data_IF_080842326088
#
_entry.id   IF_080842326088
#
_cell.length_a   1.000
_cell.length_b   1.000
_cell.length_c   1.000
_cell.angle_alpha   90.00
_cell.angle_beta   90.00
_cell.angle_gamma   90.00
#
_symmetry.space_group_name_H-M   'P 1'
#
loop_
_entity.id
_entity.type
_entity.pdbx_description
1 polymer ?
#
# COMPACT_ATOMS: atom_id res chain seq x y z
N UNK A 1 -4.95 41.62 -19.06
CA UNK A 1 -4.50 41.26 -17.66
C UNK A 1 -5.50 39.68 -17.28
N UNK A 2 -6.22 39.13 -18.33
CA UNK A 2 -7.46 38.08 -18.34
C UNK A 2 -7.19 36.89 -18.75
N UNK A 3 -6.04 36.47 -19.17
CA UNK A 3 -5.94 34.85 -19.97
C UNK A 3 -5.20 34.21 -18.95
N UNK A 4 -4.66 34.67 -18.06
CA UNK A 4 -3.99 33.53 -17.22
C UNK A 4 -4.24 32.51 -15.97
N UNK A 5 -5.71 32.72 -15.71
CA UNK A 5 -6.44 32.66 -14.98
C UNK A 5 -7.31 31.35 -14.91
N UNK A 6 -7.21 31.14 -16.54
CA UNK A 6 -7.36 29.78 -16.92
C UNK A 6 -7.05 28.00 -16.57
N UNK A 7 -5.67 28.72 -17.02
CA UNK A 7 -4.65 27.08 -16.85
C UNK A 7 -4.35 26.88 -15.98
N UNK A 8 -4.66 27.33 -14.34
CA UNK A 8 -4.34 26.84 -13.16
C UNK A 8 -5.21 26.52 -12.50
N UNK A 9 -6.85 26.89 -12.93
CA UNK A 9 -7.84 25.51 -12.32
C UNK A 9 -7.57 24.46 -12.76
N UNK A 10 -7.00 23.66 -14.03
CA UNK A 10 -6.92 22.72 -15.02
C UNK A 10 -5.78 21.71 -14.56
N UNK A 11 -5.01 22.60 -13.51
CA UNK A 11 -4.30 21.82 -13.06
C UNK A 11 -4.14 21.04 -11.28
N UNK A 12 -5.54 21.44 -11.13
CA UNK A 12 -6.05 21.39 -9.53
C UNK A 12 -6.81 20.18 -9.73
N UNK A 13 -7.39 19.59 -10.78
CA UNK A 13 -8.37 18.37 -11.20
C UNK A 13 -8.12 16.77 -11.38
N UNK A 14 -6.60 17.05 -11.66
CA UNK A 14 -6.59 15.85 -11.53
C UNK A 14 -5.79 15.15 -10.36
N UNK A 15 -6.15 15.56 -8.87
CA UNK A 15 -5.80 14.16 -7.55
C UNK A 15 -6.99 13.62 -8.14
N UNK A 16 -6.86 12.53 -8.56
CA UNK A 16 -7.97 11.09 -8.30
C UNK A 16 -7.81 10.66 -6.91
N UNK A 17 -9.02 10.67 -6.21
CA UNK A 17 -8.93 10.94 -5.15
C UNK A 17 -8.89 9.07 -5.37
N UNK A 18 -8.15 8.47 -5.26
CA UNK A 18 -8.31 7.21 -5.18
C UNK A 18 -9.42 6.70 -3.39
N UNK A 19 -10.24 6.39 -3.80
CA UNK A 19 -11.52 5.84 -2.54
C UNK A 19 -10.39 4.94 -1.87
N UNK A 20 -10.08 4.96 -0.41
CA UNK A 20 -9.80 4.21 0.31
C UNK A 20 -10.76 3.28 0.84
N UNK A 21 -10.93 2.32 1.09
CA UNK A 21 -11.44 1.62 1.61
C UNK A 21 -11.24 0.37 2.56
N UNK A 22 -11.73 0.29 3.79
CA UNK A 22 -11.16 -0.33 4.99
C UNK A 22 -12.16 -1.63 5.33
N UNK A 23 -11.22 -2.75 5.63
CA UNK A 23 -11.33 -4.19 5.69
C UNK A 23 -11.33 -4.22 7.23
N UNK A 24 -12.16 -5.19 7.81
CA UNK A 24 -12.13 -4.71 9.18
C UNK A 24 -12.60 -6.21 9.89
N UNK A 25 -11.20 -6.73 10.50
CA UNK A 25 -10.75 -8.58 10.96
C UNK A 25 -11.64 -8.17 12.38
N UNK A 26 -13.01 -8.19 12.58
CA UNK A 26 -13.08 -8.29 14.26
C UNK A 26 -13.68 -9.46 15.03
N UNK A 27 -12.55 -10.15 15.80
CA UNK A 27 -12.83 -11.38 16.41
C UNK A 27 -14.12 -11.85 16.93
N UNK A 28 -14.36 -10.89 17.52
CA UNK A 28 -15.49 -10.89 18.54
C UNK A 28 -16.64 -11.30 17.48
N UNK A 29 -16.95 -11.14 16.61
CA UNK A 29 -18.02 -11.23 15.52
C UNK A 29 -18.14 -12.12 14.88
N UNK A 30 -16.65 -12.71 14.76
CA UNK A 30 -15.86 -14.03 13.78
C UNK A 30 -16.91 -14.35 12.89
N UNK A 31 -16.88 -13.74 11.89
CA UNK A 31 -17.89 -13.84 10.47
C UNK A 31 -17.27 -15.03 9.80
N UNK A 32 -16.06 -15.81 10.31
CA UNK A 32 -15.92 -16.93 9.51
C UNK A 32 -15.88 -18.53 10.11
N UNK A 33 -16.79 -18.21 11.32
CA UNK A 33 -17.46 -18.89 11.77
C UNK A 33 -16.69 -20.13 12.39
N UNK A 34 -15.01 -19.60 12.89
CA UNK A 34 -14.48 -20.47 13.42
C UNK A 34 -14.82 -21.12 15.14
N UNK A 35 -14.78 -22.44 15.00
CA UNK A 35 -15.37 -22.26 16.31
C UNK A 35 -14.12 -22.14 17.41
N UNK A 36 -14.51 -21.13 18.64
CA UNK A 36 -13.98 -20.83 19.43
C UNK A 36 -14.00 -21.44 20.90
N UNK A 37 -13.11 -21.17 21.73
CA UNK A 37 -13.14 -21.77 23.45
C UNK A 37 -12.72 -20.47 24.16
N UNK A 38 -13.31 -20.05 25.08
CA UNK A 38 -12.53 -19.70 26.29
C UNK A 38 -11.55 -20.23 27.57
N UNK A 39 -11.55 -21.41 27.08
CA UNK A 39 -10.45 -21.96 27.87
C UNK A 39 -9.19 -22.38 27.22
N UNK A 40 -8.60 -21.61 27.86
CA UNK A 40 -7.05 -21.69 27.52
C UNK A 40 -6.11 -22.92 27.34
N UNK A 41 -6.79 -24.02 27.49
CA UNK A 41 -5.85 -25.56 27.88
C UNK A 41 -6.80 -25.98 26.41
N UNK A 42 -7.18 -25.87 25.53
CA UNK A 42 -7.78 -25.71 24.28
C UNK A 42 -7.02 -25.88 23.09
N UNK A 43 -5.48 -25.87 23.09
CA UNK A 43 -5.11 -25.28 21.77
C UNK A 43 -5.54 -25.85 20.53
N UNK A 44 -6.24 -26.59 20.12
CA UNK A 44 -6.41 -26.93 18.59
C UNK A 44 -8.03 -26.03 18.23
N UNK A 45 -8.45 -25.88 19.59
CA UNK A 45 -9.88 -24.86 19.21
C UNK A 45 -9.55 -23.64 18.59
N UNK A 46 -10.47 -23.12 17.76
CA UNK A 46 -9.98 -22.14 16.93
C UNK A 46 -8.95 -21.88 15.92
N UNK A 47 -7.67 -22.29 16.07
CA UNK A 47 -6.51 -22.86 15.36
C UNK A 47 -6.74 -22.08 13.81
N UNK A 48 -5.99 -21.49 13.62
CA UNK A 48 -6.04 -21.19 11.63
C UNK A 48 -4.70 -21.65 11.45
N UNK A 49 -4.64 -22.51 10.43
CA UNK A 49 -3.75 -24.02 10.11
C UNK A 49 -3.34 -22.96 8.88
N UNK A 50 -1.79 -23.46 8.54
CA UNK A 50 -1.56 -23.01 7.59
C UNK A 50 -2.03 -23.34 6.15
N UNK A 51 -1.88 -22.33 5.07
CA UNK A 51 -3.08 -22.69 3.93
C UNK A 51 -4.54 -22.12 3.94
N UNK A 52 -4.54 -21.94 5.65
CA UNK A 52 -6.28 -21.22 5.28
C UNK A 52 -6.08 -19.89 6.15
N UNK A 53 -6.85 -19.27 5.56
CA UNK A 53 -7.29 -17.81 5.67
C UNK A 53 -8.31 -17.08 6.14
N UNK A 54 -8.69 -15.92 6.58
CA UNK A 54 -9.41 -15.51 6.66
C UNK A 54 -9.97 -14.62 5.91
N UNK A 55 -10.81 -14.10 5.42
CA UNK A 55 -10.90 -12.85 4.41
C UNK A 55 -12.19 -11.91 4.82
N UNK A 56 -11.61 -11.08 4.50
CA UNK A 56 -13.09 -9.69 4.67
C UNK A 56 -11.98 -8.46 3.76
N UNK A 57 -13.62 -8.46 3.17
CA UNK A 57 -13.66 -7.14 2.34
C UNK A 57 -12.17 -7.52 1.19
N UNK A 58 -12.15 -8.70 0.65
CA UNK A 58 -11.13 -9.14 -0.23
C UNK A 58 -9.56 -9.42 -0.09
N UNK A 59 -10.05 -8.78 1.33
CA UNK A 59 -8.08 -8.49 2.19
C UNK A 59 -8.09 -10.05 2.92
N UNK A 60 -7.04 -11.04 2.59
CA UNK A 60 -6.79 -12.05 3.18
C UNK A 60 -5.68 -12.17 4.49
N UNK A 61 -5.93 -12.62 5.01
CA UNK A 61 -5.10 -12.80 7.04
C UNK A 61 -4.95 -14.23 6.64
N UNK A 62 -3.57 -14.47 6.37
CA UNK A 62 -3.17 -15.87 6.54
C UNK A 62 -2.36 -16.26 7.21
N UNK A 63 -2.14 -17.52 8.59
CA UNK A 63 -1.17 -17.55 9.35
C UNK A 63 -0.18 -18.56 8.80
N UNK A 64 0.70 -18.71 9.47
CA UNK A 64 1.64 -19.44 9.44
C UNK A 64 2.27 -20.01 11.19
N UNK A 65 2.59 -21.12 10.99
CA UNK A 65 3.19 -21.66 12.33
C UNK A 65 4.61 -21.61 11.90
N UNK A 66 5.70 -21.21 12.93
CA UNK A 66 6.90 -21.37 12.52
C UNK A 66 7.26 -21.58 14.09
N UNK A 67 8.12 -22.56 14.24
CA UNK A 67 8.46 -23.22 15.58
C UNK A 67 7.73 -22.85 16.79
N UNK A 68 6.59 -22.33 16.66
CA UNK A 68 5.77 -22.04 17.96
C UNK A 68 5.43 -23.54 18.57
N UNK A 69 5.04 -23.75 19.89
CA UNK A 69 4.11 -24.32 20.26
C UNK A 69 2.29 -24.42 19.72
N UNK A 70 1.81 -23.29 19.68
CA UNK A 70 0.61 -22.93 19.50
C UNK A 70 0.58 -22.40 18.12
N UNK A 71 -0.85 -22.81 17.73
CA UNK A 71 -1.03 -22.24 15.87
C UNK A 71 -1.60 -20.70 16.42
N UNK A 72 -1.84 -19.85 15.64
CA UNK A 72 -2.56 -18.71 16.20
C UNK A 72 -3.90 -19.21 15.60
N UNK A 73 -4.35 -18.13 16.79
CA UNK A 73 -6.23 -19.32 16.53
C UNK A 73 -6.89 -17.83 17.30
N UNK A 74 -8.57 -17.73 16.84
CA UNK A 74 -9.23 -17.39 17.49
C UNK A 74 -9.61 -17.66 18.73
N UNK A 75 -9.73 -17.23 20.15
CA UNK A 75 -9.80 -17.32 21.36
C UNK A 75 -10.94 -16.50 21.88
N UNK A 76 -12.19 -16.88 22.23
CA UNK A 76 -13.05 -15.67 22.63
C UNK A 76 -13.48 -15.05 21.61
N UNK A 77 -13.48 -13.68 22.05
CA UNK A 77 -13.57 -12.89 20.97
C UNK A 77 -12.36 -11.94 20.42
N UNK A 78 -11.38 -12.67 20.68
CA UNK A 78 -9.91 -12.41 20.44
C UNK A 78 -8.99 -12.99 19.40
N UNK A 79 -8.33 -12.65 18.82
CA UNK A 79 -7.10 -13.25 17.93
C UNK A 79 -5.69 -13.19 18.88
N UNK A 80 -5.49 -14.36 18.90
CA UNK A 80 -4.43 -14.71 19.84
C UNK A 80 -2.95 -15.10 18.77
N UNK A 81 -2.18 -14.64 18.87
CA UNK A 81 -1.05 -14.65 17.93
C UNK A 81 0.36 -14.87 18.91
N UNK A 82 0.57 -16.34 18.08
CA UNK A 82 1.71 -16.75 19.41
C UNK A 82 2.80 -16.52 18.84
N UNK A 83 4.33 -15.83 19.90
CA UNK A 83 5.83 -15.84 19.40
C UNK A 83 6.28 -17.03 18.13
N UNK A 84 6.84 -16.10 17.43
CA UNK A 84 7.39 -17.06 16.18
C UNK A 84 6.95 -16.99 14.98
N UNK A 85 5.47 -17.39 15.40
CA UNK A 85 4.90 -17.01 14.48
C UNK A 85 4.35 -15.72 13.20
N UNK A 86 3.89 -16.52 12.04
CA UNK A 86 3.65 -15.19 11.07
C UNK A 86 2.01 -15.20 10.53
N UNK A 87 1.84 -13.85 9.94
CA UNK A 87 0.71 -13.38 9.47
C UNK A 87 0.83 -12.54 8.77
N UNK A 88 0.73 -13.10 7.73
CA UNK A 88 0.03 -11.97 6.47
C UNK A 88 -1.24 -11.54 5.87
N UNK A 89 -1.14 -10.02 5.34
CA UNK A 89 -1.81 -9.34 5.35
C UNK A 89 -1.82 -9.52 3.52
N UNK A 90 -2.87 -9.88 2.51
CA UNK A 90 -2.50 -10.05 1.12
C UNK A 90 -3.99 -9.10 0.86
N UNK A 91 -3.21 -8.17 -0.30
CA UNK A 91 -4.81 -7.51 -0.98
C UNK A 91 -5.24 -8.55 -2.54
N UNK A 92 -6.29 -7.93 -3.36
CA UNK A 92 -6.70 -8.64 -4.67
C UNK A 92 -5.90 -8.03 -5.07
N UNK A 93 -5.67 -8.80 -6.60
CA UNK A 93 -4.87 -8.04 -7.71
C UNK A 93 -5.40 -6.96 -7.91
N UNK A 94 -3.96 -6.27 -8.82
CA UNK A 94 -4.50 -4.33 -8.61
C UNK A 94 -5.28 -3.65 -7.46
N UNK A 95 -4.66 -4.03 -6.19
CA UNK A 95 -4.92 -3.52 -4.98
C UNK A 95 -3.96 -3.18 -3.90
N UNK A 96 -3.52 -2.34 -3.50
CA UNK A 96 -2.11 -2.02 -2.20
C UNK A 96 -3.45 -2.22 -1.10
N UNK A 97 -2.20 -2.41 0.07
CA UNK A 97 -2.30 -2.10 1.46
C UNK A 97 -1.86 -0.92 1.47
N UNK A 98 -2.41 -0.05 2.07
CA UNK A 98 -1.80 1.38 2.65
C UNK A 98 -1.46 1.77 3.94
N UNK A 99 -2.39 0.80 4.90
CA UNK A 99 -2.63 1.01 6.45
C UNK A 99 -2.88 -0.11 6.84
N UNK A 100 -2.34 -0.39 8.27
CA UNK A 100 -2.76 -1.96 9.09
C UNK A 100 -2.76 -1.29 10.53
N UNK A 101 -3.63 -1.19 10.99
CA UNK A 101 -4.03 -0.74 12.09
C UNK A 101 -4.39 -2.32 13.08
N UNK A 102 -3.46 -2.36 14.39
CA UNK A 102 -3.67 -3.47 15.25
C UNK A 102 -4.33 -3.15 16.62
N UNK A 103 -5.61 -3.26 16.68
CA UNK A 103 -6.31 -3.36 18.22
C UNK A 103 -5.80 -4.07 19.41
N UNK A 104 -4.72 -3.77 19.70
CA UNK A 104 -4.60 -5.12 20.81
C UNK A 104 -4.95 -4.98 22.32
N UNK A 105 -4.79 -5.85 23.07
CA UNK A 105 -5.10 -5.10 24.64
C UNK A 105 -3.89 -4.95 25.31
N UNK A 106 -4.13 -4.49 26.42
CA UNK A 106 -3.35 -3.62 27.13
C UNK A 106 -1.56 -4.67 27.05
N UNK A 107 -0.22 -4.31 27.14
CA UNK A 107 0.69 -4.72 26.84
C UNK A 107 0.93 -5.97 26.30
N UNK A 108 -0.22 -6.59 25.31
CA UNK A 108 0.24 -7.80 24.58
C UNK A 108 -0.12 -7.65 23.03
N UNK A 109 1.31 -6.56 22.43
CA UNK A 109 1.39 -6.45 21.10
C UNK A 109 2.77 -5.82 21.16
N UNK A 110 3.57 -7.16 20.24
CA UNK A 110 4.86 -7.14 19.67
C UNK A 110 4.98 -7.89 18.64
N UNK A 111 5.01 -6.50 17.55
CA UNK A 111 5.04 -7.29 16.27
C UNK A 111 6.21 -6.95 15.47
N UNK A 112 7.04 -7.31 14.87
CA UNK A 112 7.84 -6.78 13.87
C UNK A 112 7.62 -7.13 12.15
N UNK A 113 7.65 -6.05 11.17
CA UNK A 113 7.57 -6.57 9.59
C UNK A 113 8.61 -7.01 9.31
N UNK A 114 8.29 -8.21 8.46
CA UNK A 114 9.37 -9.04 7.90
C UNK A 114 9.30 -9.11 6.50
N UNK A 115 8.21 -8.61 6.05
CA UNK A 115 8.47 -8.77 4.17
C UNK A 115 9.64 -7.26 4.00
N UNK A 116 9.40 -6.28 4.50
CA UNK A 116 10.34 -5.01 4.22
C UNK A 116 9.67 -4.60 3.45
N UNK A 117 8.77 -4.44 3.18
CA UNK A 117 7.77 -3.44 1.93
C UNK A 117 7.82 -2.09 1.77
N UNK A 118 9.08 -1.61 2.62
CA UNK A 118 9.41 -0.12 2.91
C UNK A 118 8.35 1.23 3.57
N UNK A 119 7.32 0.03 4.32
CA UNK A 119 6.49 0.58 4.82
C UNK A 119 6.79 1.15 6.41
N UNK A 120 6.40 1.88 7.09
CA UNK A 120 6.56 2.39 8.43
C UNK A 120 5.88 1.94 9.27
N UNK A 121 6.31 1.12 10.22
CA UNK A 121 5.81 0.31 11.42
C UNK A 121 6.20 1.24 12.85
N UNK A 122 4.68 1.70 13.58
CA UNK A 122 4.85 2.59 14.84
C UNK A 122 3.93 1.55 15.60
N UNK A 123 4.88 2.13 16.95
CA UNK A 123 3.64 1.69 18.18
C UNK A 123 3.53 2.53 18.91
N UNK A 124 2.34 3.11 19.07
CA UNK A 124 1.81 4.07 19.96
C UNK A 124 1.63 3.50 21.30
N UNK A 125 2.75 3.80 22.18
CA UNK A 125 2.49 2.95 23.20
C UNK A 125 2.19 3.76 24.30
N UNK A 126 1.15 4.83 23.97
CA UNK A 126 0.25 5.66 24.83
C UNK A 126 -1.02 4.66 25.93
N UNK A 127 -0.87 4.39 27.00
CA UNK A 127 -1.48 3.73 27.96
C UNK A 127 -2.88 3.39 27.63
N UNK A 128 -3.97 4.21 26.81
CA UNK A 128 -4.79 4.33 26.28
C UNK A 128 -5.69 3.51 25.61
N UNK A 129 -4.58 3.52 24.01
CA UNK A 129 -4.78 3.03 23.06
C UNK A 129 -4.15 2.18 22.18
N UNK A 130 -3.86 0.82 22.99
CA UNK A 130 -2.67 0.06 22.68
C UNK A 130 -2.99 -0.48 21.09
N UNK A 131 -2.69 0.93 20.22
CA UNK A 131 -2.44 0.73 18.41
C UNK A 131 -1.30 0.46 18.67
N UNK A 132 -1.14 -0.33 17.45
CA UNK A 132 0.44 -0.23 16.41
C UNK A 132 -0.26 -0.12 14.61
N UNK A 133 0.60 0.32 14.02
CA UNK A 133 0.13 0.87 13.15
C UNK A 133 1.29 0.30 12.07
N UNK A 134 0.73 -0.27 11.16
CA UNK A 134 1.92 0.36 9.66
C UNK A 134 1.55 0.71 8.51
N UNK A 135 2.14 1.69 7.87
CA UNK A 135 1.57 2.50 6.72
C UNK A 135 2.97 2.15 5.45
N UNK A 136 2.14 2.10 4.60
CA UNK A 136 3.09 1.74 3.34
C UNK A 136 2.50 1.73 1.96
N UNK A 137 2.94 1.17 0.74
CA UNK A 137 1.90 0.36 -0.12
C UNK A 137 3.01 -1.10 -0.58
N UNK A 138 2.05 -1.79 -0.32
CA UNK A 138 2.20 -3.07 -0.95
C UNK A 138 1.12 -4.48 -1.08
N UNK A 139 0.97 -5.16 -1.97
CA UNK A 139 -0.15 -6.23 -2.43
C UNK A 139 -0.04 -7.27 -1.36
N UNK A 140 1.37 -7.63 -0.51
CA UNK A 140 0.89 -8.30 1.08
C UNK A 140 2.41 -7.63 1.67
N UNK A 141 1.99 -7.66 3.15
CA UNK A 141 2.37 -7.50 4.07
C UNK A 141 2.73 -8.64 4.94
N UNK A 142 3.67 -8.97 5.57
CA UNK A 142 3.35 -10.12 6.74
C UNK A 142 4.41 -9.34 8.40
N UNK A 143 3.77 -9.83 9.03
CA UNK A 143 4.70 -9.91 10.03
C UNK A 143 5.13 -11.15 10.49
N UNK A 144 5.90 -11.12 12.21
CA UNK A 144 6.21 -11.93 13.04
C UNK A 144 6.24 -11.44 14.60
N UNK A 145 5.27 -11.87 14.91
CA UNK A 145 5.20 -12.07 16.63
C UNK A 145 6.33 -11.92 17.30
N UNK A 146 7.40 -11.11 18.00
CA UNK A 146 8.22 -11.13 18.63
C UNK A 146 7.91 -11.35 20.09
N UNK A 147 7.25 -11.78 20.69
CA UNK A 147 6.47 -11.89 21.72
C UNK A 147 5.16 -12.40 21.09
N UNK A 148 3.81 -12.69 22.56
CA UNK A 148 2.41 -13.33 22.17
C UNK A 148 1.85 -12.37 22.27
N UNK A 149 1.33 -12.28 21.27
CA UNK A 149 0.38 -10.80 21.16
C UNK A 149 -1.36 -11.40 21.30
N UNK A 150 -2.04 -10.32 21.20
CA UNK A 150 -3.38 -10.35 21.51
C UNK A 150 -4.32 -9.46 20.93
N UNK A 151 -5.18 -9.60 19.82
CA UNK A 151 -5.79 -8.58 19.21
C UNK A 151 -7.40 -8.58 19.19
N UNK A 152 -8.12 -7.32 19.47
CA UNK A 152 -9.58 -7.31 19.47
C UNK A 152 -9.98 -7.34 18.24
N UNK A 153 -9.63 -6.25 17.42
CA UNK A 153 -9.52 -6.05 15.53
C UNK A 153 -8.30 -5.79 14.91
N UNK A 154 -8.07 -5.78 13.75
CA UNK A 154 -7.28 -5.28 12.99
C UNK A 154 -7.91 -4.54 11.83
N UNK A 155 -7.64 -3.38 11.26
CA UNK A 155 -8.58 -3.01 10.59
C UNK A 155 -7.38 -2.80 8.91
N UNK A 156 -7.46 -3.15 8.00
CA UNK A 156 -6.57 -2.72 6.69
C UNK A 156 -7.16 -1.95 5.87
N UNK A 157 -6.61 -0.82 5.80
CA UNK A 157 -6.69 0.33 5.14
C UNK A 157 -5.93 -0.12 3.38
N UNK A 158 -6.76 0.41 2.28
CA UNK A 158 -6.38 -0.41 1.42
C UNK A 158 -7.13 0.85 -0.01
N UNK A 159 -6.41 0.71 -0.97
CA UNK A 159 -6.60 1.54 -2.32
C UNK A 159 -6.54 1.16 -3.80
N UNK A 160 -6.79 0.78 -4.64
CA UNK A 160 -6.63 0.42 -5.96
C UNK A 160 -5.18 0.74 -6.67
N UNK A 161 -4.50 -0.07 -6.80
CA UNK A 161 -2.61 -0.03 -7.11
C UNK A 161 -2.83 1.06 -8.30
N UNK A 162 -1.92 2.54 -7.81
CA UNK A 162 -2.16 3.27 -8.70
C UNK A 162 -1.54 2.76 -10.20
N UNK A 163 -2.17 2.77 -10.70
CA UNK A 163 -1.60 2.77 -12.58
C UNK A 163 -1.06 4.07 -12.63
N UNK A 164 0.56 4.16 -12.76
CA UNK A 164 0.76 4.96 -13.59
C UNK A 164 0.63 4.40 -14.28
N UNK A 165 -0.31 5.31 -15.23
CA UNK A 165 -0.18 5.22 -16.92
C UNK A 165 0.25 6.42 -17.46
N UNK A 166 1.88 6.55 -16.79
CA UNK A 166 2.71 6.34 -18.02
C UNK A 166 3.16 5.46 -18.98
N UNK A 167 2.14 4.76 -19.32
CA UNK A 167 1.66 3.73 -20.19
C UNK A 167 1.31 4.80 -21.18
N UNK A 168 3.00 5.12 -22.34
CA UNK A 168 2.59 4.93 -23.56
C UNK A 168 1.78 6.43 -23.84
N UNK A 169 2.02 7.20 -23.56
CA UNK A 169 2.84 8.48 -24.13
C UNK A 169 3.35 7.68 -25.36
N UNK A 170 3.06 7.21 -26.59
CA UNK A 170 3.40 6.69 -27.65
C UNK A 170 3.57 8.42 -28.02
N UNK A 171 4.87 8.78 -27.45
CA UNK A 171 5.30 9.97 -28.69
C UNK A 171 4.80 9.31 -30.09
N UNK A 172 4.04 10.16 -30.36
CA UNK A 172 3.46 9.98 -32.19
C UNK A 172 4.41 11.08 -32.03
N UNK A 173 5.86 10.13 -32.83
CA UNK A 173 7.00 10.80 -33.57
C UNK A 173 6.38 11.52 -34.37
N UNK A 174 6.51 12.90 -33.93
CA UNK A 174 5.61 13.97 -34.63
C UNK A 174 6.80 14.43 -36.13
N UNK A 175 6.26 13.91 -37.21
CA UNK A 175 6.83 13.34 -38.27
C UNK A 175 6.84 14.55 -38.99
N UNK A 176 7.43 15.58 -38.08
CA UNK A 176 8.28 16.69 -38.51
C UNK A 176 9.26 17.27 -38.17
N UNK A 177 10.71 17.65 -38.61
CA UNK A 177 11.74 18.32 -38.17
C UNK A 177 11.52 19.59 -37.57
N UNK A 178 11.46 19.63 -36.27
CA UNK A 178 10.97 20.79 -35.82
C UNK A 178 12.18 21.40 -35.28
N UNK A 179 11.85 22.45 -34.85
CA UNK A 179 13.11 23.37 -34.28
C UNK A 179 12.40 23.92 -32.96
N UNK A 180 13.06 24.01 -31.76
CA UNK A 180 12.65 24.25 -30.54
C UNK A 180 13.69 25.24 -29.55
N UNK A 181 13.55 26.23 -28.90
CA UNK A 181 14.44 26.84 -28.29
C UNK A 181 14.35 26.45 -26.92
N UNK A 182 15.49 27.21 -26.29
CA UNK A 182 15.74 26.00 -24.90
C UNK A 182 13.97 26.32 -23.74
N UNK A 183 13.70 27.43 -24.08
CA UNK A 183 12.28 27.67 -23.68
C UNK A 183 11.37 26.89 -24.44
N UNK A 184 11.22 25.99 -24.74
CA UNK A 184 10.30 25.38 -26.01
C UNK A 184 9.50 25.95 -27.18
N UNK A 185 9.92 27.11 -27.49
CA UNK A 185 9.02 27.61 -28.38
C UNK A 185 9.55 26.98 -29.57
N UNK A 186 8.41 26.71 -30.30
CA UNK A 186 8.96 26.10 -31.32
C UNK A 186 8.84 27.46 -32.79
N UNK A 187 10.24 27.26 -33.67
CA UNK A 187 10.26 28.15 -34.02
C UNK A 187 9.84 27.74 -35.83
N UNK A 188 10.34 27.00 -36.23
CA UNK A 188 9.91 26.31 -37.65
C UNK A 188 10.43 24.97 -38.62
N UNK A 189 10.84 24.55 -39.31
CA UNK A 189 10.88 23.54 -39.18
C UNK A 189 12.56 23.27 -39.74
N UNK A 190 13.37 22.37 -39.57
CA UNK A 190 14.50 21.86 -39.68
C UNK A 190 15.74 22.64 -40.51
N UNK A 191 15.39 22.89 -41.56
CA UNK A 191 15.26 23.40 -43.20
C UNK A 191 15.80 24.75 -43.07
N UNK A 192 15.60 25.52 -41.66
CA UNK A 192 15.39 26.94 -41.25
C UNK A 192 16.83 26.76 -40.37
N UNK A 193 17.68 25.63 -39.83
CA UNK A 193 18.85 26.19 -39.01
C UNK A 193 19.69 27.07 -38.79
N UNK A 194 19.96 26.69 -40.06
CA UNK A 194 21.33 27.54 -40.97
C UNK A 194 21.22 29.06 -41.09
N UNK A 195 19.65 29.63 -40.90
CA UNK A 195 19.16 31.22 -40.94
C UNK A 195 19.23 31.38 -39.51
N UNK A 196 19.22 30.81 -38.23
CA UNK A 196 18.55 31.03 -37.01
C UNK A 196 20.08 31.87 -36.56
N UNK A 197 20.08 32.54 -35.29
CA UNK A 197 20.61 33.41 -34.39
C UNK A 197 22.04 31.79 -34.02
N UNK A 198 23.15 32.52 -33.44
CA UNK A 198 23.81 31.44 -32.64
C UNK A 198 23.22 31.47 -31.63
N UNK A 199 23.08 30.27 -30.52
CA UNK A 199 22.15 29.56 -29.98
C UNK A 199 22.27 28.22 -29.43
N UNK A 200 21.12 28.30 -28.56
CA UNK A 200 20.62 26.23 -28.60
C UNK A 200 19.61 25.98 -28.51
N UNK A 201 19.14 25.22 -29.58
CA UNK A 201 18.31 24.48 -30.12
C UNK A 201 17.83 23.01 -29.63
N UNK A 202 16.97 22.96 -29.70
CA UNK A 202 16.20 21.25 -29.55
C UNK A 202 16.19 20.90 -31.06
N UNK A 203 16.07 19.90 -31.73
CA UNK A 203 15.96 19.88 -33.28
C UNK A 203 15.79 18.03 -33.19
N UNK A 204 14.85 17.68 -33.56
CA UNK A 204 14.53 16.13 -33.23
C UNK A 204 14.65 15.53 -31.91
N UNK A 205 14.32 16.32 -30.84
CA UNK A 205 14.75 15.88 -29.56
C UNK A 205 16.18 16.04 -29.11
N UNK A 206 17.18 16.51 -29.70
CA UNK A 206 18.74 16.30 -29.79
C UNK A 206 19.03 17.91 -29.50
N UNK A 207 20.21 18.01 -28.70
CA UNK A 207 20.58 19.38 -27.81
C UNK A 207 21.76 19.78 -29.36
N UNK A 208 21.16 20.90 -29.79
CA UNK A 208 22.84 21.60 -31.17
C UNK A 208 22.74 22.78 -30.49
N UNK A 209 24.34 22.92 -30.63
CA UNK A 209 24.58 24.36 -30.71
C UNK A 209 25.14 24.86 -31.88
N UNK A 210 24.52 26.64 -32.37
CA UNK A 210 24.76 26.76 -33.33
C UNK A 210 25.53 28.12 -32.97
#
# INVERSE_FOLDING_TARGET
MRKYLLTAVIALLSMESFAQSVAVFNFATNPWGIETSTLGDEPEVGKIEDGKSLEQDGIKLSCQKINARYWNRIMDDKFKWYISNTVSFTAPEKVVITKIVFKCLPYQCDLAEITQTGGVYQCDDDEKDNQYSWTGRAAMVMFKATNTSTFKSIEVTYAPEATTSIANLKTKKAQGNYIYTLQGKRLDTSDLLPSLPSGIYIVNGKKIIK
#
